data_IF_021324262194
#
_entry.id   IF_021324262194
#
_cell.length_a   1.000
_cell.length_b   1.000
_cell.length_c   1.000
_cell.angle_alpha   90.00
_cell.angle_beta   90.00
_cell.angle_gamma   90.00
#
_symmetry.space_group_name_H-M   'P 1'
#
loop_
_entity.id
_entity.type
_entity.pdbx_description
1 polymer ?
#
# COMPACT_ATOMS: atom_id res chain seq x y z
N UNK A 1 35.85 10.12 30.06
CA UNK A 1 34.99 10.69 29.34
C UNK A 1 33.98 10.06 29.38
N UNK A 2 32.98 10.77 30.29
CA UNK A 2 31.89 10.28 30.86
C UNK A 2 30.34 10.57 29.93
N UNK A 3 30.09 9.85 28.69
CA UNK A 3 28.97 10.36 28.24
C UNK A 3 27.32 10.15 28.40
N UNK A 4 27.01 11.09 28.31
CA UNK A 4 25.43 10.84 28.74
C UNK A 4 24.38 10.28 28.19
N UNK A 5 24.58 9.03 27.97
CA UNK A 5 23.62 8.07 27.34
C UNK A 5 22.11 8.26 27.55
N UNK A 6 21.49 8.48 28.56
CA UNK A 6 20.30 8.65 28.55
C UNK A 6 19.71 10.03 28.38
N UNK A 7 20.66 10.89 28.60
CA UNK A 7 20.07 12.44 27.64
C UNK A 7 20.35 12.01 26.27
N UNK A 8 21.28 11.65 25.46
CA UNK A 8 21.42 11.64 24.38
C UNK A 8 20.05 11.18 23.77
N UNK A 9 19.92 9.60 24.35
CA UNK A 9 18.30 9.10 23.95
C UNK A 9 16.89 9.86 23.69
N UNK A 10 16.59 10.49 24.99
CA UNK A 10 15.89 11.46 25.17
C UNK A 10 16.17 12.60 24.00
N UNK A 11 17.37 13.54 23.98
CA UNK A 11 17.38 14.75 23.06
C UNK A 11 16.77 13.79 22.00
N UNK A 12 17.43 12.40 20.85
CA UNK A 12 16.98 11.94 20.09
C UNK A 12 15.39 11.66 19.84
N UNK A 13 14.91 11.36 20.88
CA UNK A 13 13.43 11.31 21.01
C UNK A 13 12.67 12.62 20.52
N UNK A 14 13.21 13.63 21.39
CA UNK A 14 12.29 15.40 21.27
C UNK A 14 13.23 15.39 19.87
N UNK A 15 13.98 15.86 19.63
CA UNK A 15 14.50 16.27 18.22
C UNK A 15 13.89 15.89 17.10
N UNK A 16 13.64 14.19 16.84
CA UNK A 16 13.82 13.33 15.93
C UNK A 16 12.06 13.76 15.98
N UNK A 17 10.67 13.88 16.99
CA UNK A 17 9.53 13.97 16.94
C UNK A 17 9.48 15.28 16.36
N UNK A 18 10.17 16.24 16.46
CA UNK A 18 10.57 17.26 15.94
C UNK A 18 10.58 17.68 14.24
N UNK A 19 11.55 17.04 14.23
CA UNK A 19 11.77 16.58 12.76
C UNK A 19 11.12 16.03 11.72
N UNK A 20 10.02 15.26 11.97
CA UNK A 20 9.15 14.25 11.48
C UNK A 20 7.67 15.67 11.51
N UNK A 21 7.27 16.25 12.65
CA UNK A 21 6.74 17.41 11.94
C UNK A 21 7.29 18.56 10.66
N UNK A 22 8.49 19.01 11.24
CA UNK A 22 9.05 19.90 10.67
C UNK A 22 9.12 19.25 8.86
N UNK A 23 9.57 17.96 8.21
CA UNK A 23 9.74 17.26 7.36
C UNK A 23 8.15 17.77 6.88
N UNK A 24 6.91 17.30 7.50
CA UNK A 24 5.28 16.88 6.80
C UNK A 24 4.88 18.50 7.13
N UNK A 25 5.50 19.54 7.43
CA UNK A 25 4.76 21.06 7.07
C UNK A 25 4.77 21.58 6.18
N UNK A 26 5.90 20.92 5.06
CA UNK A 26 5.76 21.29 3.69
C UNK A 26 5.81 20.13 2.92
N UNK A 27 5.12 18.88 2.74
CA UNK A 27 5.42 18.03 1.92
C UNK A 27 5.11 18.44 0.31
N UNK A 28 5.83 19.39 -0.21
CA UNK A 28 5.51 20.26 -1.30
C UNK A 28 7.08 20.12 -1.42
N UNK A 29 8.49 20.75 -0.78
CA UNK A 29 9.30 20.65 -0.94
C UNK A 29 9.75 19.88 -1.77
N UNK A 30 11.37 19.74 -1.62
CA UNK A 30 12.47 19.15 -2.21
C UNK A 30 13.11 18.25 -1.40
N UNK A 31 12.86 18.47 0.03
CA UNK A 31 13.59 17.34 0.87
C UNK A 31 13.43 15.65 0.74
N UNK A 32 13.67 14.62 0.77
CA UNK A 32 14.18 13.41 0.49
C UNK A 32 12.74 12.32 0.80
N UNK A 33 11.82 12.99 1.17
CA UNK A 33 10.81 13.04 1.67
C UNK A 33 9.38 13.24 0.88
N UNK A 34 9.62 13.78 0.36
CA UNK A 34 8.83 15.02 0.27
C UNK A 34 8.14 14.23 -1.27
N UNK A 35 7.15 14.83 -1.72
CA UNK A 35 6.10 14.15 -2.74
C UNK A 35 6.61 14.39 -4.00
N UNK A 36 7.09 12.86 -4.85
CA UNK A 36 7.09 13.50 -6.33
C UNK A 36 6.61 13.82 -7.23
N UNK A 37 6.32 14.95 -7.06
CA UNK A 37 5.21 16.06 -7.93
C UNK A 37 5.15 15.80 -9.58
N UNK A 38 6.95 16.27 -9.34
CA UNK A 38 7.31 15.94 -11.11
C UNK A 38 6.91 14.99 -11.73
N UNK A 39 6.99 13.79 -11.06
CA UNK A 39 6.50 12.04 -11.43
C UNK A 39 5.49 12.10 -11.84
N UNK A 40 4.34 12.80 -10.76
CA UNK A 40 3.31 12.23 -11.31
C UNK A 40 2.71 13.12 -12.09
N UNK A 41 3.19 14.48 -12.00
CA UNK A 41 2.58 15.12 -13.36
C UNK A 41 2.98 15.13 -14.78
N UNK A 42 4.23 13.82 -14.77
CA UNK A 42 4.87 13.29 -15.90
C UNK A 42 3.82 12.36 -16.07
N UNK A 43 3.81 11.08 -15.31
CA UNK A 43 3.37 10.17 -15.44
C UNK A 43 1.44 10.28 -15.59
N UNK A 44 1.38 11.33 -15.09
CA UNK A 44 -0.63 11.16 -15.53
C UNK A 44 -0.52 12.04 -17.07
N UNK A 45 -0.13 13.18 -17.57
CA UNK A 45 -0.10 13.14 -18.21
C UNK A 45 0.31 12.20 -19.54
N UNK A 46 1.53 11.90 -18.95
CA UNK A 46 1.86 10.21 -20.42
C UNK A 46 0.45 9.58 -20.06
N UNK A 47 0.37 9.15 -19.25
CA UNK A 47 -0.75 8.04 -19.36
C UNK A 47 -2.28 8.54 -19.61
N UNK A 48 -2.78 10.01 -19.30
CA UNK A 48 -3.65 10.48 -20.16
C UNK A 48 -3.90 10.61 -21.81
N UNK A 49 -2.63 10.58 -22.64
CA UNK A 49 -2.79 10.57 -23.73
C UNK A 49 -2.54 9.50 -23.93
N UNK A 50 -1.59 8.53 -23.58
CA UNK A 50 -2.18 6.77 -23.60
C UNK A 50 -3.78 6.34 -23.54
N UNK A 51 -4.15 7.03 -22.86
CA UNK A 51 -5.76 6.82 -22.67
C UNK A 51 -6.10 7.28 -24.19
N UNK A 52 -5.83 8.46 -24.11
CA UNK A 52 -6.84 9.03 -24.98
C UNK A 52 -6.82 8.51 -26.53
N UNK A 53 -5.39 8.51 -26.85
CA UNK A 53 -4.96 7.95 -27.89
C UNK A 53 -5.77 6.22 -28.26
N UNK A 54 -5.96 5.21 -27.25
CA UNK A 54 -5.80 4.21 -27.58
C UNK A 54 -7.40 3.68 -27.38
N UNK A 55 -8.50 4.92 -27.49
CA UNK A 55 -9.90 4.45 -26.71
C UNK A 55 -10.87 3.84 -27.43
N UNK A 56 -10.27 3.49 -28.63
CA UNK A 56 -11.02 2.09 -29.09
C UNK A 56 -10.40 0.61 -28.91
N UNK A 57 -9.16 0.69 -28.33
CA UNK A 57 -8.34 -0.52 -28.36
C UNK A 57 -8.35 -1.10 -27.22
N UNK A 58 -9.52 -2.25 -27.51
CA UNK A 58 -10.07 -3.21 -26.20
C UNK A 58 -8.94 -4.72 -26.71
N UNK A 59 -9.11 -5.31 -25.55
CA UNK A 59 -8.46 -7.24 -25.50
C UNK A 59 -9.64 -7.38 -26.14
N UNK A 60 -9.09 -8.33 -27.06
CA UNK A 60 -10.03 -9.81 -27.46
C UNK A 60 -10.65 -10.41 -26.50
N UNK A 61 -11.91 -10.81 -26.42
CA UNK A 61 -12.74 -11.46 -25.31
C UNK A 61 -12.51 -12.55 -25.31
N UNK A 62 -11.49 -13.45 -24.03
CA UNK A 62 -11.05 -14.71 -23.81
C UNK A 62 -11.55 -15.20 -22.53
N UNK A 63 -11.84 -17.01 -22.51
CA UNK A 63 -12.01 -17.20 -21.22
C UNK A 63 -11.04 -16.98 -20.41
N UNK A 64 -11.59 -16.75 -19.36
CA UNK A 64 -10.23 -16.31 -17.92
C UNK A 64 -10.18 -17.36 -17.55
N UNK A 65 -8.78 -18.07 -17.15
CA UNK A 65 -8.20 -19.16 -16.39
C UNK A 65 -9.54 -20.25 -15.33
N UNK A 66 -10.68 -19.30 -14.66
CA UNK A 66 -11.40 -20.43 -14.05
C UNK A 66 -13.03 -20.24 -15.16
N UNK A 67 -13.25 -19.95 -15.99
CA UNK A 67 -14.14 -20.50 -16.79
C UNK A 67 -14.50 -21.68 -16.92
N UNK A 68 -13.96 -22.63 -16.80
CA UNK A 68 -13.72 -24.29 -16.52
C UNK A 68 -13.88 -24.63 -15.22
N UNK A 69 -13.12 -24.07 -14.18
CA UNK A 69 -12.84 -24.48 -13.03
C UNK A 69 -13.23 -23.75 -11.90
N UNK A 70 -14.33 -24.23 -11.39
CA UNK A 70 -15.22 -23.81 -9.79
C UNK A 70 -13.84 -23.69 -8.93
N UNK A 71 -12.45 -23.76 -8.91
CA UNK A 71 -11.79 -24.23 -7.93
C UNK A 71 -10.86 -22.74 -8.11
N UNK A 72 -10.88 -21.57 -7.67
CA UNK A 72 -10.60 -21.00 -6.91
C UNK A 72 -8.87 -21.10 -6.38
N UNK A 73 -8.39 -20.28 -7.01
CA UNK A 73 -6.14 -20.10 -6.40
C UNK A 73 -6.36 -19.97 -5.17
N UNK A 74 -6.63 -21.06 -4.49
CA UNK A 74 -6.36 -20.71 -2.86
C UNK A 74 -4.88 -20.12 -2.70
N UNK A 75 -4.24 -18.97 -3.34
CA UNK A 75 -3.15 -18.49 -3.13
C UNK A 75 -3.22 -17.61 -1.38
N UNK A 76 -4.02 -18.15 -0.71
CA UNK A 76 -3.92 -17.71 0.74
C UNK A 76 -4.28 -18.40 1.54
N UNK A 77 -3.54 -19.22 2.19
CA UNK A 77 -3.60 -20.71 3.31
C UNK A 77 -4.38 -20.11 4.44
N UNK A 78 -5.13 -19.06 4.74
CA UNK A 78 -6.59 -18.60 5.38
C UNK A 78 -7.51 -20.10 4.86
N UNK A 79 -7.75 -21.07 5.48
CA UNK A 79 -9.08 -21.61 5.58
C UNK A 79 -10.20 -20.95 5.68
N UNK A 80 -11.20 -20.90 4.82
CA UNK A 80 -12.53 -20.21 4.97
C UNK A 80 -12.96 -20.20 6.18
N UNK A 81 -13.42 -19.01 6.76
CA UNK A 81 -13.34 -19.05 8.27
C UNK A 81 -15.79 -19.02 8.06
N UNK A 82 -15.97 -20.52 8.27
CA UNK A 82 -17.27 -21.39 8.72
C UNK A 82 -17.20 -20.83 10.04
N UNK A 83 -18.11 -19.86 9.92
CA UNK A 83 -18.35 -19.28 11.70
C UNK A 83 -18.53 -20.65 12.72
N UNK A 84 -18.32 -20.31 14.23
CA UNK A 84 -18.25 -20.97 15.14
C UNK A 84 -19.48 -21.22 15.53
N UNK A 85 -20.67 -21.77 14.75
CA UNK A 85 -22.37 -22.05 15.10
C UNK A 85 -22.26 -23.81 13.94
N UNK A 86 -21.36 -24.33 13.91
CA UNK A 86 -21.58 -25.57 12.98
C UNK A 86 -20.91 -27.20 14.16
N UNK A 87 -20.48 -26.63 14.98
CA UNK A 87 -20.24 -27.36 16.00
C UNK A 87 -21.35 -28.20 17.73
N UNK A 88 -22.64 -27.70 17.40
CA UNK A 88 -24.01 -27.59 18.38
C UNK A 88 -23.98 -28.78 17.72
N UNK A 89 -24.41 -29.64 16.86
CA UNK A 89 -25.05 -30.74 16.45
C UNK A 89 -24.71 -32.53 17.47
N UNK A 90 -23.57 -32.54 17.91
CA UNK A 90 -23.36 -33.57 18.25
C UNK A 90 -22.99 -33.33 20.31
N UNK A 91 -23.44 -32.12 20.87
CA UNK A 91 -23.51 -31.85 21.88
C UNK A 91 -24.37 -32.29 23.50
N UNK A 92 -25.28 -33.08 22.53
CA UNK A 92 -26.01 -34.12 23.64
C UNK A 92 -26.40 -35.57 23.01
#
# INVERSE_FOLDING_TARGET
MIVPVMTMIQFIFFIGWLKVAQALLNPFGDDDDDFECNYLIDKNLAQSFCIADNYDRVPDIQPDLFWQSQKVLSTSSNTFLNGSTVDFKYAF
#
